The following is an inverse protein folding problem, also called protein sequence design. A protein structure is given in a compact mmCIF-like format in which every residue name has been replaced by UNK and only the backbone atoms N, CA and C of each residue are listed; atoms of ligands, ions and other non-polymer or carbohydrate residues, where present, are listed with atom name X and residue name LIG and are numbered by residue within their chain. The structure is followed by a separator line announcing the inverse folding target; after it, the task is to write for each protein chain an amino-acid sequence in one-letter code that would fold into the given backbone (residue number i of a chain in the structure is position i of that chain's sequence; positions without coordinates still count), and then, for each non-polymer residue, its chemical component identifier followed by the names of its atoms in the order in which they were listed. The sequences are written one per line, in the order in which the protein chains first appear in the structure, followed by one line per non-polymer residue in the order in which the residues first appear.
data_IF_292393168274
#
_entry.id   IF_292393168274
#
_cell.length_a   1.000
_cell.length_b   1.000
_cell.length_c   1.000
_cell.angle_alpha   90.00
_cell.angle_beta   90.00
_cell.angle_gamma   90.00
#
_symmetry.space_group_name_H-M   'P 1'
#
loop_
_entity.id
_entity.type
_entity.pdbx_description
1 polymer ?
#
# COMPACT_ATOMS: atom_id res chain seq x y z
N UNK A 1 -19.31 23.46 -9.29
CA UNK A 1 -17.92 23.19 -8.78
C UNK A 1 -18.37 22.37 -7.41
N UNK A 2 -17.58 21.32 -7.07
CA UNK A 2 -18.04 20.99 -5.66
C UNK A 2 -17.12 21.47 -4.98
N UNK A 3 -17.11 21.98 -4.07
CA UNK A 3 -16.74 23.05 -2.96
C UNK A 3 -15.88 22.15 -1.80
N UNK A 4 -15.15 21.72 -2.46
CA UNK A 4 -13.75 21.49 -1.33
C UNK A 4 -13.72 21.88 0.15
N UNK A 5 -14.32 21.28 1.34
CA UNK A 5 -13.28 21.93 2.55
C UNK A 5 -11.89 22.30 2.69
N UNK A 6 -11.36 23.12 3.54
CA UNK A 6 -10.02 22.98 3.63
C UNK A 6 -9.38 22.05 4.79
N UNK A 7 -10.39 20.93 4.97
CA UNK A 7 -9.42 20.34 5.47
C UNK A 7 -9.66 18.78 5.02
N UNK A 8 -10.49 18.89 3.10
CA UNK A 8 -10.42 18.08 2.25
C UNK A 8 -8.78 18.77 1.38
N UNK A 9 -8.88 20.24 0.97
CA UNK A 9 -7.93 20.27 0.30
C UNK A 9 -6.27 20.23 1.02
N UNK A 10 -6.49 20.31 2.32
CA UNK A 10 -5.26 20.02 2.90
C UNK A 10 -4.81 18.27 3.02
N UNK A 11 -5.42 17.58 3.55
CA UNK A 11 -5.67 15.93 3.28
C UNK A 11 -5.25 15.64 1.42
N UNK A 12 -5.91 16.13 0.68
CA UNK A 12 -5.67 15.71 -0.69
C UNK A 12 -4.24 15.89 -0.66
N UNK A 13 -3.81 17.75 -0.48
CA UNK A 13 -2.30 18.00 -0.63
C UNK A 13 -1.67 17.20 -0.33
N UNK A 14 -2.00 16.84 0.89
CA UNK A 14 -0.55 15.99 1.66
C UNK A 14 -0.91 14.27 1.46
N UNK A 15 -1.95 13.96 0.99
CA UNK A 15 -2.01 12.74 0.45
C UNK A 15 -1.03 12.39 -0.76
N UNK A 16 -1.62 13.50 -1.47
CA UNK A 16 -1.62 13.44 -3.35
C UNK A 16 -0.70 12.43 -3.52
N UNK A 17 1.09 12.47 -3.22
CA UNK A 17 2.33 11.71 -3.21
C UNK A 17 1.97 10.67 -2.64
N UNK A 18 1.07 9.96 -2.35
CA UNK A 18 0.88 8.41 -1.51
C UNK A 18 0.98 7.45 -2.33
N UNK A 19 0.45 7.91 -3.71
CA UNK A 19 0.11 6.52 -4.78
C UNK A 19 2.06 6.29 -5.05
N UNK A 20 2.95 6.62 -5.19
CA UNK A 20 4.20 6.46 -5.51
C UNK A 20 4.95 5.64 -4.26
N UNK A 21 4.58 6.16 -2.97
CA UNK A 21 5.48 5.90 -1.66
C UNK A 21 4.58 4.53 -1.47
N UNK A 22 3.36 4.27 -1.74
CA UNK A 22 3.10 2.64 -1.59
C UNK A 22 3.60 1.63 -2.24
N UNK A 23 3.53 1.85 -3.51
CA UNK A 23 4.18 1.10 -4.84
C UNK A 23 5.66 0.63 -4.18
N UNK A 24 6.28 2.14 -3.90
CA UNK A 24 7.66 1.99 -3.36
C UNK A 24 7.70 0.76 -3.06
N UNK A 25 7.08 0.86 -1.83
CA UNK A 25 6.83 -0.28 -0.44
C UNK A 25 6.66 -1.33 -0.91
N UNK A 26 5.65 -1.23 -1.75
CA UNK A 26 5.45 -2.89 -2.70
C UNK A 26 6.45 -3.13 -3.33
N UNK A 27 7.48 -2.62 -3.85
CA UNK A 27 8.72 -3.16 -4.31
C UNK A 27 9.65 -3.53 -3.13
N UNK A 28 9.85 -2.51 -2.20
CA UNK A 28 10.84 -3.05 -1.29
C UNK A 28 10.17 -4.45 -0.67
N UNK A 29 8.80 -4.73 -0.26
CA UNK A 29 8.15 -5.74 0.20
C UNK A 29 8.68 -6.82 -0.91
N UNK A 30 8.44 -6.88 -2.14
CA UNK A 30 8.91 -7.95 -2.92
C UNK A 30 10.18 -8.02 -2.85
N UNK A 31 11.27 -7.19 -2.53
CA UNK A 31 13.02 -7.50 -2.45
C UNK A 31 13.16 -8.24 -1.66
N UNK A 32 12.27 -7.58 -0.36
CA UNK A 32 13.04 -8.52 0.76
C UNK A 32 12.75 -9.74 0.86
N UNK A 33 12.25 -10.55 0.22
CA UNK A 33 12.54 -12.49 -0.25
C UNK A 33 13.04 -12.61 -1.65
N UNK A 34 12.69 -11.64 -2.61
CA UNK A 34 13.28 -11.89 -3.77
C UNK A 34 14.85 -11.74 -4.18
N UNK A 35 15.05 -10.87 -3.46
CA UNK A 35 16.81 -10.72 -3.04
C UNK A 35 17.46 -11.81 -2.73
N UNK A 36 16.32 -12.91 -2.04
CA UNK A 36 17.41 -14.17 -1.51
C UNK A 36 17.38 -14.96 -2.48
N UNK A 37 16.16 -15.07 -3.38
CA UNK A 37 16.47 -16.06 -4.03
C UNK A 37 17.36 -15.98 -5.11
N UNK A 38 17.25 -14.54 -5.39
CA UNK A 38 18.35 -14.20 -7.03
C UNK A 38 19.47 -13.98 -6.36
N UNK A 39 20.31 -13.80 -4.97
CA UNK A 39 21.81 -14.19 -4.47
C UNK A 39 21.97 -15.73 -3.68
N UNK A 40 20.47 -16.58 -4.39
CA UNK A 40 20.82 -17.74 -3.56
C UNK A 40 21.12 -17.62 -1.89
N UNK A 41 20.59 -16.72 -1.44
CA UNK A 41 21.21 -16.64 -0.51
C UNK A 41 20.11 -17.64 1.22
N UNK A 42 18.73 -17.69 0.35
CA UNK A 42 17.79 -18.46 0.78
C UNK A 42 18.07 -19.47 1.85
N UNK A 43 18.86 -20.46 1.07
CA UNK A 43 19.58 -22.05 1.56
C UNK A 43 20.06 -21.36 3.20
N UNK A 44 21.08 -20.68 3.39
CA UNK A 44 21.61 -20.48 4.67
C UNK A 44 20.68 -19.92 5.29
N UNK A 45 19.44 -18.86 4.88
CA UNK A 45 18.55 -18.38 5.62
C UNK A 45 17.60 -19.82 6.88
N UNK A 46 17.65 -20.53 5.92
CA UNK A 46 16.27 -21.69 6.09
C UNK A 46 17.39 -22.86 6.73
N UNK A 47 18.79 -22.69 6.52
CA UNK A 47 19.70 -23.77 7.44
C UNK A 47 19.90 -22.96 9.11
N UNK A 48 19.89 -21.97 8.66
CA UNK A 48 19.59 -20.81 10.16
C UNK A 48 18.33 -21.05 11.26
N UNK A 49 17.32 -20.94 10.14
CA UNK A 49 16.15 -21.17 10.73
C UNK A 49 15.31 -22.06 10.02
N UNK A 50 14.87 -23.12 10.14
CA UNK A 50 14.07 -24.02 9.50
C UNK A 50 12.72 -23.90 9.38
N UNK A 51 12.20 -22.79 10.38
CA UNK A 51 10.66 -23.55 9.99
C UNK A 51 10.27 -21.92 9.44
N UNK A 52 10.03 -22.26 8.35
CA UNK A 52 9.69 -21.24 7.05
C UNK A 52 8.99 -19.99 7.53
N UNK A 53 7.55 -20.41 8.37
CA UNK A 53 6.43 -19.70 8.78
C UNK A 53 7.46 -18.31 10.11
N UNK A 54 8.15 -18.80 10.69
CA UNK A 54 9.17 -17.84 11.63
C UNK A 54 10.10 -16.89 10.73
N UNK A 55 10.59 -17.92 10.06
CA UNK A 55 11.35 -16.58 9.19
C UNK A 55 10.54 -15.73 8.12
N UNK A 56 9.21 -15.93 8.12
CA UNK A 56 8.56 -14.80 6.84
C UNK A 56 8.12 -14.33 8.18
N UNK A 57 7.54 -14.47 9.73
CA UNK A 57 7.00 -13.18 10.33
C UNK A 57 7.94 -12.60 10.43
N UNK A 58 9.36 -12.95 11.20
CA UNK A 58 10.90 -12.19 11.52
C UNK A 58 10.71 -10.57 9.80
N UNK A 59 10.36 -11.20 8.88
CA UNK A 59 10.72 -10.53 7.43
C UNK A 59 9.20 -9.05 7.18
N UNK A 60 8.16 -9.66 8.46
CA UNK A 60 7.03 -9.00 8.76
C UNK A 60 7.14 -7.66 9.47
N UNK A 61 8.19 -8.10 10.61
CA UNK A 61 8.37 -7.27 11.32
C UNK A 61 9.31 -6.74 10.65
N UNK A 62 10.59 -6.99 10.64
CA UNK A 62 11.60 -5.75 10.12
C UNK A 62 11.06 -4.86 8.49
N UNK A 63 9.87 -5.32 7.70
CA UNK A 63 9.36 -4.90 6.84
C UNK A 63 8.43 -3.58 7.65
N UNK A 64 7.97 -3.81 8.28
CA UNK A 64 6.92 -2.81 9.14
C UNK A 64 7.56 -1.81 9.81
N UNK A 65 8.58 -2.38 10.84
CA UNK A 65 9.66 -1.36 11.22
C UNK A 65 10.40 -0.10 10.45
N UNK A 66 10.77 -1.25 8.80
CA UNK A 66 11.07 -0.09 7.86
C UNK A 66 10.21 0.72 7.23
N UNK A 67 9.10 0.14 7.24
CA UNK A 67 7.80 0.81 6.61
C UNK A 67 7.20 1.96 7.23
N UNK A 68 7.30 1.95 8.97
CA UNK A 68 7.27 3.71 9.89
C UNK A 68 8.56 3.99 9.42
N UNK A 69 9.58 3.62 9.48
CA UNK A 69 10.89 4.61 9.12
C UNK A 69 10.86 5.36 7.92
N UNK A 70 10.34 4.30 7.15
CA UNK A 70 10.39 5.58 5.51
C UNK A 70 9.19 6.13 5.37
N UNK A 71 7.73 5.87 6.58
CA UNK A 71 6.36 6.47 6.22
C UNK A 71 6.91 8.19 6.64
N UNK A 72 7.53 7.80 7.79
CA UNK A 72 7.67 9.32 8.74
C UNK A 72 8.89 10.07 7.54
N UNK A 73 9.59 9.52 7.18
CA UNK A 73 10.48 10.34 6.05
C UNK A 73 9.26 11.02 4.91
N UNK A 74 8.78 10.08 3.95
CA UNK A 74 7.70 10.24 3.25
C UNK A 74 6.75 11.35 3.86
N UNK A 75 6.04 11.41 5.09
CA UNK A 75 5.06 12.15 5.54
C UNK A 75 5.57 13.79 5.87
N UNK A 76 7.20 13.66 6.25
CA UNK A 76 8.00 14.94 6.63
C UNK A 76 7.79 15.85 5.56
N UNK A 77 8.41 14.74 4.45
CA UNK A 77 8.19 15.70 2.61
C UNK A 77 7.00 16.35 2.43
N UNK A 78 5.79 14.95 2.71
CA UNK A 78 5.21 15.70 1.75
C UNK A 78 4.14 17.03 2.90
N UNK A 79 4.71 17.07 4.48
CA UNK A 79 3.83 18.17 4.98
C UNK A 79 4.65 19.35 5.08
N UNK A 80 5.81 19.22 5.08
CA UNK A 80 6.67 20.42 4.46
C UNK A 80 6.42 21.09 3.41
N UNK A 81 6.62 20.33 2.07
CA UNK A 81 5.96 20.78 0.66
C UNK A 81 4.61 21.51 0.76
N UNK A 82 3.64 20.31 1.09
CA UNK A 82 2.51 20.58 0.99
C UNK A 82 1.89 22.11 2.09
N UNK A 83 2.29 22.36 3.57
CA UNK A 83 2.72 23.24 4.20
C UNK A 83 3.00 24.41 3.51
N UNK A 84 4.18 24.35 3.06
CA UNK A 84 4.50 25.46 2.09
C UNK A 84 3.42 25.88 0.84
N UNK A 85 2.98 25.00 0.04
CA UNK A 85 1.75 25.32 -1.40
C UNK A 85 0.58 25.92 -0.48
N UNK A 86 0.32 25.47 0.67
CA UNK A 86 -0.56 26.48 1.15
C UNK A 86 -0.53 26.93 1.77
N UNK A 87 0.42 27.45 2.31
CA UNK A 87 0.81 29.25 2.90
C UNK A 87 1.20 30.29 1.69
N UNK A 88 1.66 29.34 1.07
CA UNK A 88 1.74 30.39 -0.59
C UNK A 88 0.48 30.52 -1.13
N UNK A 89 -0.04 30.02 -1.30
CA UNK A 89 -1.85 30.07 -1.60
C UNK A 89 -2.50 30.80 -0.29
N UNK A 90 -2.36 31.23 0.86
CA UNK A 90 -3.04 31.99 1.92
C UNK A 90 -3.84 31.28 2.30
N UNK A 91 -3.56 29.44 2.29
CA UNK A 91 -4.86 28.78 2.63
C UNK A 91 -4.22 28.12 4.21
N UNK A 92 -4.63 27.84 5.31
CA UNK A 92 -4.72 27.29 6.79
C UNK A 92 -3.62 26.19 6.06
N UNK A 93 -2.24 25.66 6.83
CA UNK A 93 -1.49 24.67 6.71
C UNK A 93 -2.07 23.43 7.52
N UNK A 94 -2.54 23.88 8.59
CA UNK A 94 -3.02 22.59 9.27
C UNK A 94 -4.42 22.87 9.87
N UNK A 95 -5.40 22.82 9.16
CA UNK A 95 -6.83 23.00 9.44
C UNK A 95 -7.10 21.57 9.94
N UNK A 96 -8.17 21.66 11.36
CA UNK A 96 -8.80 20.46 12.31
C UNK A 96 -7.57 19.85 12.27
N UNK A 97 -6.47 20.11 13.02
CA UNK A 97 -5.48 19.79 13.14
C UNK A 97 -5.22 17.76 13.76
N UNK A 98 -6.18 17.63 14.44
CA UNK A 98 -6.73 16.38 15.06
C UNK A 98 -7.60 15.56 14.17
N UNK A 99 -7.92 15.94 13.16
CA UNK A 99 -8.52 15.33 11.75
C UNK A 99 -7.13 14.46 11.26
N UNK A 100 -6.37 15.80 10.59
CA UNK A 100 -5.56 15.92 9.68
C UNK A 100 -4.46 14.69 10.44
N UNK A 101 -3.83 15.01 12.09
CA UNK A 101 -2.84 14.30 12.03
C UNK A 101 -3.19 12.78 11.71
N UNK A 102 -4.75 12.06 11.89
CA UNK A 102 -5.41 10.82 12.14
C UNK A 102 -5.16 10.81 11.03
N UNK A 103 -5.11 11.36 9.51
CA UNK A 103 -4.98 10.78 8.28
C UNK A 103 -3.75 10.92 8.14
N UNK A 104 -3.01 11.62 8.58
CA UNK A 104 -1.41 11.13 8.34
C UNK A 104 -1.15 10.09 9.02
N UNK A 105 -1.44 9.68 10.29
CA UNK A 105 -1.37 8.33 10.37
C UNK A 105 -1.80 6.96 9.64
N UNK A 106 -3.00 7.37 9.45
CA UNK A 106 -3.58 6.24 8.46
C UNK A 106 -2.62 6.28 7.11
N UNK A 107 -1.69 7.16 6.41
CA UNK A 107 -0.83 7.12 5.53
C UNK A 107 0.07 6.25 5.72
N UNK A 108 0.65 6.46 6.98
CA UNK A 108 1.51 5.45 7.98
C UNK A 108 1.28 3.64 7.45
N UNK A 109 -0.16 3.77 7.94
CA UNK A 109 -0.62 2.24 8.08
C UNK A 109 -0.62 1.71 6.67
N UNK A 110 -1.54 2.71 5.55
CA UNK A 110 -1.35 2.40 4.27
C UNK A 110 0.12 1.59 4.06
N UNK A 111 1.61 2.80 3.44
CA UNK A 111 2.37 2.28 3.79
C UNK A 111 2.93 0.85 4.00
N UNK A 112 2.72 0.92 5.45
CA UNK A 112 3.18 -0.45 6.10
C UNK A 112 2.05 -1.83 5.24
N UNK A 113 0.97 -2.03 5.14
CA UNK A 113 0.38 -2.50 4.77
C UNK A 113 0.66 -2.90 3.32
N UNK A 114 1.07 -2.21 2.19
CA UNK A 114 1.47 -2.27 0.62
C UNK A 114 2.65 -2.81 0.76
N UNK A 115 3.75 -2.72 1.91
CA UNK A 115 4.55 -3.43 1.54
C UNK A 115 4.45 -4.89 2.32
N UNK A 116 3.39 -5.33 3.22
CA UNK A 116 3.33 -6.71 3.60
C UNK A 116 2.68 -6.80 1.67
N UNK A 117 1.69 -6.72 1.60
CA UNK A 117 0.99 -6.92 0.33
C UNK A 117 2.53 -7.03 -0.74
N UNK A 118 3.07 -6.41 -1.36
CA UNK A 118 4.72 -6.74 -2.11
C UNK A 118 5.44 -7.76 -1.12
N UNK A 119 5.74 -8.30 0.15
CA UNK A 119 6.48 -9.89 0.77
C UNK A 119 5.26 -10.44 0.17
N UNK A 120 4.55 -10.43 0.47
CA UNK A 120 2.99 -11.64 -0.07
C UNK A 120 3.13 -12.07 -1.37
N UNK A 121 3.39 -11.01 -2.15
CA UNK A 121 4.05 -11.21 -3.78
C UNK A 121 4.93 -12.21 -4.65
N UNK A 122 5.98 -11.37 -2.97
CA UNK A 122 7.15 -11.72 -3.62
C UNK A 122 7.71 -13.17 -2.94
N UNK A 123 6.84 -13.60 -1.95
CA UNK A 123 6.90 -15.04 -1.51
C UNK A 123 6.44 -15.83 -2.83
N UNK A 124 5.24 -15.61 -3.11
CA UNK A 124 4.56 -16.18 -4.15
C UNK A 124 5.20 -16.47 -5.21
N UNK A 125 6.01 -15.38 -5.59
CA UNK A 125 6.58 -15.32 -7.32
C UNK A 125 8.39 -15.27 -6.80
N UNK A 126 9.15 -16.52 -7.22
CA UNK A 126 10.41 -16.16 -7.07
C UNK A 126 11.33 -15.33 -7.76
N UNK A 127 10.87 -15.23 -9.10
CA UNK A 127 11.36 -14.42 -9.96
C UNK A 127 11.01 -12.75 -9.28
N UNK A 128 12.08 -12.69 -9.03
CA UNK A 128 11.86 -10.64 -8.22
C UNK A 128 11.45 -9.88 -9.41
N UNK A 129 12.34 -10.45 -10.38
CA UNK A 129 11.61 -8.83 -12.07
C UNK A 129 9.91 -9.38 -12.04
N UNK A 130 9.38 -10.29 -12.28
CA UNK A 130 8.55 -11.29 -12.49
C UNK A 130 7.19 -10.56 -11.57
N UNK A 131 7.50 -10.57 -9.93
CA UNK A 131 7.24 -10.20 -9.00
C UNK A 131 7.14 -8.81 -9.31
N UNK A 132 7.67 -7.99 -8.72
CA UNK A 132 7.73 -6.57 -9.67
C UNK A 132 7.25 -6.00 -10.92
N UNK A 133 6.97 -7.04 -11.93
CA UNK A 133 6.09 -6.45 -13.10
C UNK A 133 4.54 -6.38 -12.66
N UNK A 134 4.57 -7.89 -12.16
CA UNK A 134 3.07 -8.34 -11.54
C UNK A 134 2.70 -7.04 -10.54
N UNK A 135 3.13 -6.86 -9.83
CA UNK A 135 2.67 -5.83 -8.82
C UNK A 135 2.45 -4.80 -9.07
N UNK A 136 3.31 -3.83 -9.72
CA UNK A 136 2.97 -2.34 -10.53
C UNK A 136 2.27 -2.63 -11.31
N UNK A 137 2.12 -3.72 -12.59
CA UNK A 137 1.58 -3.65 -13.79
C UNK A 137 0.17 -4.18 -13.28
N UNK A 138 -0.40 -4.64 -12.14
CA UNK A 138 -1.66 -5.04 -11.54
C UNK A 138 -1.96 -2.74 -11.31
N UNK A 139 -0.92 -2.86 -10.08
CA UNK A 139 -1.50 -1.45 -9.55
C UNK A 139 -1.85 0.02 -10.44
N UNK A 140 -0.68 0.03 -11.70
CA UNK A 140 -0.86 0.76 -12.40
C UNK A 140 -1.36 0.42 -13.44
N UNK A 141 -2.00 -0.49 -13.98
CA UNK A 141 -2.52 -0.89 -15.43
C UNK A 141 -3.61 -1.30 -15.16
N UNK A 142 -3.71 -2.50 -14.53
CA UNK A 142 -4.57 -3.73 -14.43
C UNK A 142 -5.93 -2.87 -14.10
N UNK A 143 -5.57 -2.52 -12.70
CA UNK A 143 -6.57 -1.92 -11.46
C UNK A 143 -7.50 -0.60 -12.25
N UNK A 144 -6.32 0.79 -12.78
CA UNK A 144 -6.87 1.28 -13.33
C UNK A 144 -7.96 1.47 -14.42
N UNK A 145 -7.25 -0.14 -15.34
CA UNK A 145 -8.33 -0.45 -16.29
C UNK A 145 -9.55 -0.90 -16.16
N UNK A 146 -9.66 -1.62 -15.08
CA UNK A 146 -10.49 -2.41 -14.58
C UNK A 146 -11.59 -1.71 -13.85
N UNK A 147 -11.31 -0.23 -13.24
CA UNK A 147 -11.89 0.71 -12.29
C UNK A 147 -12.96 1.31 -13.40
N UNK A 148 -12.04 2.19 -14.54
CA UNK A 148 -12.60 2.57 -15.39
C UNK A 148 -13.92 1.64 -16.22
N UNK A 149 -13.37 0.48 -16.32
CA UNK A 149 -14.35 -0.33 -17.14
C UNK A 149 -15.91 -0.89 -16.09
N UNK A 150 -15.24 -0.84 -14.80
CA UNK A 150 -16.37 -0.93 -13.66
C UNK A 150 -17.48 0.29 -13.41
N UNK A 151 -16.79 1.59 -14.13
CA UNK A 151 -17.90 2.48 -14.33
C UNK A 151 -18.86 2.54 -15.10
N UNK A 152 -18.33 1.89 -16.38
CA UNK A 152 -18.85 1.58 -17.42
C UNK A 152 -20.51 0.64 -17.45
N UNK A 153 -20.14 -0.59 -16.45
CA UNK A 153 -21.02 -1.52 -15.96
C UNK A 153 -21.62 -1.74 -15.06
N UNK A 154 -23.24 -2.31 -15.19
CA UNK A 154 -23.86 -1.94 -13.93
C UNK A 154 -23.59 -3.18 -12.78
N UNK A 155 -23.38 -2.50 -11.59
CA UNK A 155 -22.68 -3.32 -10.95
C UNK A 155 -21.52 -3.29 -10.39
N UNK A 156 -20.72 -2.66 -11.40
CA UNK A 156 -19.00 -2.57 -11.84
C UNK A 156 -18.29 -1.89 -10.63
N UNK A 157 -18.88 -0.66 -10.26
CA UNK A 157 -18.56 0.33 -8.99
C UNK A 157 -18.60 -0.92 -7.94
N UNK A 158 -19.40 -1.83 -7.54
CA UNK A 158 -19.90 -2.68 -6.03
C UNK A 158 -18.91 -3.76 -6.17
N UNK A 159 -17.59 -4.09 -7.26
CA UNK A 159 -16.65 -5.11 -6.75
C UNK A 159 -15.12 -3.81 -7.00
N UNK A 160 -15.09 -2.98 -7.88
CA UNK A 160 -14.07 -2.22 -7.83
C UNK A 160 -13.59 -1.99 -6.52
N UNK A 161 -14.58 -1.08 -5.64
CA UNK A 161 -14.50 -0.58 -4.09
C UNK A 161 -13.28 -1.50 -3.59
N UNK A 162 -13.49 -2.44 -3.79
CA UNK A 162 -12.83 -3.58 -3.10
C UNK A 162 -11.24 -3.88 -3.63
N UNK A 163 -10.96 -3.11 -4.19
CA UNK A 163 -9.72 -2.97 -5.19
C UNK A 163 -8.88 -2.34 -3.93
N UNK A 164 -7.25 -2.89 -3.85
CA UNK A 164 -6.49 -2.44 -3.27
C UNK A 164 -5.98 -0.76 -3.00
N UNK A 165 -5.65 -0.12 -4.41
CA UNK A 165 -5.61 1.26 -4.68
C UNK A 165 -7.21 2.12 -4.17
N UNK A 166 -8.24 1.51 -4.67
CA UNK A 166 -9.51 2.04 -3.98
C UNK A 166 -10.52 1.60 -2.67
N UNK A 167 -9.13 0.86 -1.62
CA UNK A 167 -8.98 0.55 -0.56
C UNK A 167 -8.39 1.54 0.05
N UNK A 168 -7.37 1.92 -0.16
CA UNK A 168 -6.51 2.84 -0.22
C UNK A 168 -7.06 4.35 -0.06
N UNK A 169 -7.75 4.54 -1.06
CA UNK A 169 -8.39 5.85 -0.95
C UNK A 169 -9.71 6.10 0.35
N UNK A 170 -10.09 4.99 0.09
CA UNK A 170 -11.12 4.85 1.43
C UNK A 170 -10.67 4.99 2.64
N UNK A 171 -9.30 4.35 3.09
CA UNK A 171 -8.14 4.63 4.27
C UNK A 171 -8.12 6.17 4.34
N UNK A 172 -7.81 6.96 3.41
CA UNK A 172 -7.13 8.18 3.45
C UNK A 172 -8.77 9.17 3.30
N UNK A 173 -9.60 8.71 2.80
CA UNK A 173 -10.57 9.72 2.91
C UNK A 173 -10.21 10.98 1.49
N UNK A 174 -9.40 10.49 1.34
CA UNK A 174 -9.14 11.55 -0.61
C UNK A 174 -10.23 11.29 -1.59
N UNK A 175 -10.23 12.91 -2.08
CA UNK A 175 -12.17 13.05 -2.98
C UNK A 175 -11.09 12.07 -4.73
N UNK A 176 -11.57 10.86 -4.77
CA UNK A 176 -11.56 10.20 -5.96
C UNK A 176 -11.95 10.84 -7.52
N UNK A 177 -11.88 12.52 -7.67
CA UNK A 177 -12.63 12.85 -8.93
C UNK A 177 -13.87 12.61 -9.13
N UNK A 178 -14.42 11.78 -8.55
CA UNK A 178 -15.79 11.04 -9.14
C UNK A 178 -16.93 11.25 -8.15
N UNK A 179 -18.29 12.07 -7.83
CA UNK A 179 -18.87 12.09 -6.55
C UNK A 179 -19.74 11.38 -6.34
N UNK A 180 -20.15 10.38 -7.17
CA UNK A 180 -20.80 8.75 -7.42
C UNK A 180 -19.86 7.49 -6.89
N UNK A 181 -18.76 8.13 -6.05
CA UNK A 181 -18.16 6.99 -6.34
C UNK A 181 -18.07 6.14 -4.96
N UNK A 182 -18.67 4.87 -4.71
CA UNK A 182 -19.01 4.20 -3.97
C UNK A 182 -17.77 3.37 -3.04
N UNK A 183 -17.31 4.36 -1.97
CA UNK A 183 -16.03 3.76 -1.46
C UNK A 183 -17.10 3.03 -0.09
N UNK A 184 -15.71 2.12 0.37
CA UNK A 184 -15.73 1.39 1.70
C UNK A 184 -15.40 2.79 2.75
N UNK A 185 -15.88 2.62 3.83
CA UNK A 185 -15.70 3.13 4.60
C UNK A 185 -14.20 2.99 5.41
N UNK A 186 -13.43 4.29 6.45
CA UNK A 186 -12.00 3.56 5.92
C UNK A 186 -11.94 2.84 6.87
N UNK A 187 -12.44 2.24 7.58
CA UNK A 187 -11.93 1.20 8.59
C UNK A 187 -12.11 -0.66 7.93
N UNK A 188 -13.32 -0.28 6.72
CA UNK A 188 -13.24 -1.30 5.68
C UNK A 188 -11.81 -1.33 5.00
N UNK A 189 -11.66 0.21 4.45
CA UNK A 189 -10.34 0.16 3.56
C UNK A 189 -9.78 -0.96 4.12
N UNK A 190 -9.04 -0.33 5.57
CA UNK A 190 -7.59 -1.15 6.38
C UNK A 190 -8.31 -1.81 6.38
N UNK A 191 -9.22 -3.03 6.74
CA UNK A 191 -9.69 -4.49 6.86
C UNK A 191 -9.22 -5.12 5.78
N UNK A 192 -9.00 -4.46 4.44
CA UNK A 192 -9.42 -5.45 3.26
C UNK A 192 -7.79 -5.48 2.79
N UNK A 193 -7.44 -4.12 2.75
CA UNK A 193 -6.00 -4.05 2.77
C UNK A 193 -5.34 -5.17 3.32
N UNK A 194 -5.43 -5.07 4.90
CA UNK A 194 -4.62 -6.09 5.59
C UNK A 194 -5.50 -7.42 5.09
N UNK A 195 -6.43 -8.51 4.74
CA UNK A 195 -7.11 -8.87 4.22
C UNK A 195 -5.94 -9.55 2.85
N UNK A 196 -5.59 -8.35 1.99
CA UNK A 196 -4.64 -8.72 0.79
C UNK A 196 -3.31 -9.19 1.61
N UNK A 197 -2.73 -8.21 2.08
CA UNK A 197 -1.63 -8.62 2.65
C UNK A 197 -1.49 -10.38 3.43
N UNK A 198 -2.54 -10.61 4.21
CA UNK A 198 -2.75 -11.87 5.08
C UNK A 198 -2.60 -12.66 4.42
N UNK A 199 -3.98 -12.34 2.82
CA UNK A 199 -4.09 -13.68 2.20
C UNK A 199 -2.91 -13.77 1.06
N UNK A 200 -2.08 -13.25 0.98
CA UNK A 200 -0.78 -12.89 -0.09
C UNK A 200 0.50 -13.92 0.98
N UNK A 201 0.72 -13.19 1.81
CA UNK A 201 1.71 -13.85 2.79
C UNK A 201 1.45 -15.39 3.18
N UNK A 202 0.09 -15.51 3.27
CA UNK A 202 -0.43 -16.90 3.71
C UNK A 202 -0.48 -17.87 2.68
N UNK A 203 -0.35 -17.15 1.29
CA UNK A 203 -0.58 -18.15 0.58
C UNK A 203 1.14 -18.44 -0.05
N UNK A 204 1.73 -17.35 0.34
CA UNK A 204 2.99 -17.19 -0.50
C UNK A 204 3.83 -18.35 0.65
N UNK A 205 3.71 -18.07 1.78
CA UNK A 205 4.18 -19.32 3.23
C UNK A 205 4.10 -20.61 3.01
N UNK A 206 2.52 -20.95 2.43
CA UNK A 206 2.17 -22.67 2.39
C UNK A 206 2.37 -22.66 1.00
N UNK A 207 2.67 -22.07 0.09
CA UNK A 207 3.77 -22.62 -1.38
C UNK A 207 5.15 -23.13 -1.47
N UNK A 208 5.71 -22.01 -0.33
CA UNK A 208 7.04 -21.87 -0.11
C UNK A 208 7.32 -23.24 0.61
N UNK A 209 6.42 -23.61 1.69
CA UNK A 209 6.43 -24.95 2.65
C UNK A 209 6.68 -26.38 1.41
N UNK A 210 5.98 -26.19 0.50
CA UNK A 210 5.49 -27.08 -0.34
C UNK A 210 6.96 -27.27 -1.60
N UNK A 211 7.39 -26.13 -1.84
CA UNK A 211 8.64 -26.42 -2.50
C UNK A 211 9.92 -26.91 -2.25
N UNK A 212 10.59 -27.64 -2.49
CA UNK A 212 11.65 -28.15 -2.24
C UNK A 212 12.62 -27.78 -2.50
N UNK A 213 13.12 -27.20 -1.37
CA UNK A 213 14.76 -26.28 -2.35
C UNK A 213 15.76 -27.43 -2.29
N UNK A 214 16.11 -26.91 -3.65
CA UNK A 214 17.45 -27.58 -4.37
C UNK A 214 19.00 -26.37 -4.31
#
# INVERSE_FOLDING_TARGET
MPTFTPLQIAINTYTTGVGFGYVFLMVIGIMTIGSEYRHKTITGTLLAEPRRPVMIASKVIALLGFGVLYGLVFLAGSVITGATILSARGMQAFPEAGTLTRSLLLVLLVLGLWALIGLGLGVMIPNQVAAILVGVGIAFILEPILSVVGTLIDGGRDVVKFFPSQATNAVLGGYNGDPESVMLNWWQGTLMLLLYAAVFVAIGTWLTNRRDVT
#
